data_IF_223014651824
#
_entry.id   IF_223014651824
#
_cell.length_a   1.000
_cell.length_b   1.000
_cell.length_c   1.000
_cell.angle_alpha   90.00
_cell.angle_beta   90.00
_cell.angle_gamma   90.00
#
_symmetry.space_group_name_H-M   'P 1'
#
loop_
_entity.id
_entity.type
_entity.pdbx_description
1 polymer ?
#
# COMPACT_ATOMS: atom_id res chain seq x y z
N UNK A 1 7.03 -9.03 -17.96
CA UNK A 1 7.26 -10.17 -18.37
C UNK A 1 5.90 -10.79 -18.12
N UNK A 2 4.72 -10.37 -17.27
CA UNK A 2 3.97 -10.92 -17.10
C UNK A 2 2.92 -10.86 -18.53
N UNK A 3 2.67 -9.54 -19.11
CA UNK A 3 2.10 -9.24 -19.75
C UNK A 3 2.38 -9.94 -21.27
N UNK A 4 3.56 -10.11 -21.93
CA UNK A 4 4.63 -11.17 -23.08
C UNK A 4 3.55 -12.35 -23.09
N UNK A 5 3.70 -12.71 -21.51
CA UNK A 5 3.33 -14.80 -21.51
C UNK A 5 2.05 -14.31 -21.49
N UNK A 6 1.04 -13.44 -20.98
CA UNK A 6 -0.21 -13.41 -21.22
C UNK A 6 -0.91 -12.93 -22.80
N UNK A 7 -0.01 -12.29 -23.46
CA UNK A 7 -0.37 -12.01 -24.54
C UNK A 7 -0.01 -13.33 -25.46
N UNK A 8 0.96 -14.24 -25.79
CA UNK A 8 1.26 -15.11 -26.15
C UNK A 8 0.34 -16.23 -25.99
N UNK A 9 -0.52 -16.81 -25.03
CA UNK A 9 -1.46 -17.08 -24.79
C UNK A 9 -3.05 -16.44 -25.16
N UNK A 10 -2.99 -15.17 -24.98
CA UNK A 10 -4.07 -14.92 -25.99
C UNK A 10 -4.15 -14.94 -27.15
N UNK A 11 -3.01 -14.75 -27.51
CA UNK A 11 -3.08 -15.20 -29.36
C UNK A 11 -3.07 -16.30 -29.29
N UNK A 12 -2.43 -17.35 -28.67
CA UNK A 12 -2.58 -18.89 -28.96
C UNK A 12 -4.46 -19.01 -29.02
N UNK A 13 -4.69 -18.92 -27.88
CA UNK A 13 -5.98 -19.42 -27.62
C UNK A 13 -6.78 -18.89 -28.45
N UNK A 14 -7.00 -17.55 -29.32
CA UNK A 14 -7.94 -17.00 -30.16
C UNK A 14 -7.35 -17.22 -31.70
N UNK A 15 -6.11 -17.87 -31.54
CA UNK A 15 -6.25 -18.15 -33.08
C UNK A 15 -6.94 -19.05 -33.80
N UNK A 16 -7.92 -19.88 -33.22
CA UNK A 16 -8.90 -20.81 -34.05
C UNK A 16 -9.89 -20.05 -34.61
N UNK A 17 -9.97 -18.25 -34.37
CA UNK A 17 -10.81 -17.79 -34.24
C UNK A 17 -10.59 -17.07 -36.18
N UNK A 18 -11.04 -16.81 -36.98
CA UNK A 18 -10.99 -16.46 -38.17
C UNK A 18 -11.00 -14.71 -38.21
N UNK A 19 -10.50 -14.52 -39.16
CA UNK A 19 -9.94 -12.85 -38.76
C UNK A 19 -9.68 -12.07 -37.56
N UNK A 20 -9.11 -12.94 -36.43
CA UNK A 20 -8.46 -11.90 -35.55
C UNK A 20 -7.51 -10.60 -35.92
N UNK A 21 -7.42 -9.39 -35.34
CA UNK A 21 -6.74 -8.69 -35.78
C UNK A 21 -6.04 -8.47 -34.50
N UNK A 22 -4.73 -8.29 -34.44
CA UNK A 22 -4.00 -7.93 -33.11
C UNK A 22 -2.83 -6.98 -33.24
N UNK A 23 -2.86 -6.19 -32.37
CA UNK A 23 -1.71 -5.07 -32.53
C UNK A 23 -1.24 -5.30 -31.03
N UNK A 24 0.47 -5.59 -31.40
CA UNK A 24 1.60 -5.62 -30.45
C UNK A 24 1.52 -5.13 -29.41
N UNK A 25 1.47 -3.63 -29.99
CA UNK A 25 1.80 -2.50 -29.24
C UNK A 25 1.11 -2.00 -28.22
N UNK A 26 0.05 -2.57 -28.51
CA UNK A 26 -1.12 -1.96 -26.91
C UNK A 26 -1.49 -3.17 -26.85
N UNK A 27 -0.89 -4.27 -27.39
CA UNK A 27 -1.44 -5.56 -26.86
C UNK A 27 -3.02 -5.62 -26.70
N UNK A 28 -3.53 -5.36 -27.91
CA UNK A 28 -4.86 -5.92 -27.66
C UNK A 28 -5.41 -6.36 -29.39
N UNK A 29 -6.71 -7.31 -28.67
CA UNK A 29 -6.94 -8.42 -29.94
C UNK A 29 -8.11 -7.60 -30.38
N UNK A 30 -8.52 -7.39 -31.92
CA UNK A 30 -9.85 -7.62 -31.76
C UNK A 30 -10.54 -8.62 -32.44
N UNK A 31 -11.64 -8.67 -32.25
CA UNK A 31 -12.66 -9.97 -32.49
C UNK A 31 -13.60 -9.63 -33.89
N UNK A 32 -13.88 -10.96 -34.80
CA UNK A 32 -14.71 -10.54 -35.95
C UNK A 32 -16.01 -9.92 -35.94
N UNK A 33 -16.45 -10.00 -34.69
CA UNK A 33 -18.17 -9.23 -34.24
C UNK A 33 -17.47 -8.00 -33.79
N UNK A 34 -16.53 -7.25 -33.88
CA UNK A 34 -15.93 -5.87 -33.58
C UNK A 34 -15.44 -5.97 -31.76
N UNK A 35 -15.52 -7.48 -31.07
CA UNK A 35 -15.38 -6.73 -29.59
C UNK A 35 -13.63 -6.75 -29.86
N UNK A 36 -13.24 -6.52 -28.04
CA UNK A 36 -11.96 -6.25 -27.99
C UNK A 36 -11.36 -6.45 -27.30
N UNK A 37 -10.24 -7.30 -26.72
CA UNK A 37 -9.31 -7.57 -25.66
C UNK A 37 -8.61 -6.94 -25.57
N UNK A 38 -8.47 -6.52 -24.11
CA UNK A 38 -6.45 -5.53 -24.32
C UNK A 38 -6.03 -5.78 -22.91
N UNK A 39 -5.10 -6.20 -23.19
CA UNK A 39 -4.33 -6.27 -21.67
C UNK A 39 -3.37 -4.75 -21.35
N UNK A 40 -3.67 -5.17 -19.95
CA UNK A 40 -3.49 -3.29 -19.33
C UNK A 40 -2.82 -3.63 -17.84
N UNK A 41 -1.74 -2.64 -17.76
CA UNK A 41 -1.12 -2.49 -16.48
C UNK A 41 -1.97 -2.07 -15.18
N UNK A 42 -1.52 -1.91 -14.26
CA UNK A 42 -2.58 -1.20 -12.96
C UNK A 42 -2.39 -0.67 -12.33
N UNK A 43 -0.74 -0.40 -12.63
CA UNK A 43 0.30 0.30 -11.48
C UNK A 43 -0.05 1.67 -11.31
N UNK A 44 -1.21 2.21 -12.40
CA UNK A 44 -1.71 3.67 -12.11
C UNK A 44 -2.94 3.68 -12.55
N UNK A 45 -3.53 3.56 -11.20
CA UNK A 45 -5.50 3.48 -11.57
C UNK A 45 -6.11 4.37 -12.70
N UNK A 46 -5.39 5.84 -12.01
CA UNK A 46 -6.07 6.77 -12.92
C UNK A 46 -6.58 6.48 -13.83
N UNK A 47 -4.89 6.30 -14.38
CA UNK A 47 -5.16 6.36 -16.27
C UNK A 47 -5.99 5.50 -16.71
N UNK A 48 -6.60 4.34 -16.03
CA UNK A 48 -7.92 3.77 -16.68
C UNK A 48 -9.32 4.52 -16.01
N UNK A 49 -9.34 4.99 -15.50
CA UNK A 49 -10.48 5.98 -15.29
C UNK A 49 -11.22 5.85 -16.47
N UNK A 50 -12.45 5.49 -16.71
CA UNK A 50 -13.27 6.06 -17.92
C UNK A 50 -12.95 5.19 -19.11
N UNK A 51 -12.61 3.86 -18.61
CA UNK A 51 -12.81 2.52 -19.46
C UNK A 51 -14.16 2.48 -19.50
N UNK A 52 -14.70 1.61 -20.83
CA UNK A 52 -16.05 1.50 -20.84
C UNK A 52 -15.80 -0.70 -21.32
N UNK A 53 -16.27 -1.30 -20.40
CA UNK A 53 -16.10 -2.65 -20.46
C UNK A 53 -16.87 -3.97 -20.43
N UNK A 54 -17.58 -4.69 -20.71
CA UNK A 54 -18.60 -5.65 -20.50
C UNK A 54 -17.54 -6.59 -19.59
N UNK A 55 -16.39 -6.85 -19.38
CA UNK A 55 -15.75 -7.70 -18.77
C UNK A 55 -14.40 -7.40 -18.44
N UNK A 56 -13.60 -7.97 -16.91
CA UNK A 56 -12.33 -7.56 -16.96
C UNK A 56 -12.28 -8.89 -15.95
N UNK A 57 -10.56 -9.81 -16.38
CA UNK A 57 -10.06 -10.32 -16.13
C UNK A 57 -8.54 -9.43 -14.75
N UNK A 58 -9.13 -9.98 -13.89
CA UNK A 58 -7.91 -9.06 -12.85
C UNK A 58 -7.15 -10.52 -12.57
N UNK A 59 -5.55 -10.34 -13.19
CA UNK A 59 -4.67 -11.36 -12.34
C UNK A 59 -3.84 -10.94 -11.08
N UNK A 60 -3.26 -11.49 -10.67
CA UNK A 60 -2.57 -11.37 -9.13
C UNK A 60 -2.95 -10.13 -8.25
N UNK A 61 -4.39 -10.67 -8.03
CA UNK A 61 -5.27 -9.41 -7.34
C UNK A 61 -4.81 -8.75 -6.35
N UNK A 62 -4.00 -9.64 -5.32
CA UNK A 62 -3.48 -9.58 -4.40
C UNK A 62 -2.41 -8.84 -4.31
N UNK A 63 -1.54 -7.98 -5.20
CA UNK A 63 -0.42 -7.52 -5.80
C UNK A 63 -1.10 -6.22 -6.38
N UNK A 64 -2.18 -5.61 -6.41
CA UNK A 64 -2.44 -4.65 -7.24
C UNK A 64 -3.27 -3.56 -6.22
N UNK A 65 -3.49 -2.08 -6.32
CA UNK A 65 -3.55 -1.06 -5.36
C UNK A 65 -4.95 -1.22 -5.06
N UNK A 66 -5.71 -1.15 -4.04
CA UNK A 66 -6.97 -1.59 -3.50
C UNK A 66 -7.92 -0.36 -4.59
N UNK A 67 -7.48 0.62 -4.71
CA UNK A 67 -8.12 1.55 -5.78
C UNK A 67 -8.64 0.72 -6.74
N UNK A 68 -7.77 0.16 -7.26
CA UNK A 68 -8.25 -0.19 -8.67
C UNK A 68 -9.51 -1.02 -8.41
N UNK A 69 -9.74 -1.52 -7.50
CA UNK A 69 -11.55 -2.00 -7.46
C UNK A 69 -12.31 -1.31 -7.55
N UNK A 70 -12.33 -0.31 -6.54
CA UNK A 70 -13.59 0.77 -5.76
C UNK A 70 -13.23 1.64 -6.84
N UNK A 71 -12.13 2.57 -7.29
CA UNK A 71 -12.37 3.91 -8.04
C UNK A 71 -12.08 3.47 -9.74
N UNK A 72 -11.64 2.62 -9.96
CA UNK A 72 -12.25 1.94 -11.30
C UNK A 72 -12.46 0.90 -12.04
N UNK A 73 -12.13 0.17 -11.47
CA UNK A 73 -12.94 -1.47 -12.21
C UNK A 73 -14.54 -1.49 -11.78
N UNK A 74 -15.03 -1.42 -10.55
CA UNK A 74 -16.49 -1.32 -10.27
C UNK A 74 -17.22 -0.60 -10.88
N UNK A 75 -17.05 0.75 -11.17
CA UNK A 75 -17.52 1.88 -11.81
C UNK A 75 -17.57 1.26 -13.35
N UNK A 76 -16.29 1.14 -13.97
CA UNK A 76 -16.78 0.89 -15.47
C UNK A 76 -16.83 -0.06 -15.59
N UNK A 77 -17.66 -1.18 -14.74
CA UNK A 77 -18.26 -2.44 -15.15
C UNK A 77 -20.01 -2.25 -14.97
N UNK A 78 -20.31 -0.89 -14.08
CA UNK A 78 -21.71 -1.32 -13.81
C UNK A 78 -22.20 -0.31 -14.97
N UNK A 79 -22.03 0.36 -15.89
CA UNK A 79 -23.04 0.97 -17.47
C UNK A 79 -23.42 -0.55 -18.05
N UNK A 80 -22.66 -1.37 -18.20
CA UNK A 80 -22.90 -2.14 -18.46
C UNK A 80 -23.22 -4.02 -18.03
N UNK A 81 -23.84 -3.52 -16.92
CA UNK A 81 -23.78 -4.67 -16.27
C UNK A 81 -22.76 -6.23 -16.34
N UNK A 82 -21.61 -5.44 -16.32
CA UNK A 82 -20.60 -6.40 -16.94
C UNK A 82 -19.77 -6.96 -15.77
N UNK A 83 -19.07 -8.47 -15.99
CA UNK A 83 -18.58 -9.23 -15.36
C UNK A 83 -17.04 -9.35 -14.58
N UNK A 84 -16.88 -9.59 -13.25
CA UNK A 84 -15.26 -9.65 -12.86
C UNK A 84 -15.00 -10.78 -12.98
N UNK A 85 -13.96 -11.54 -13.19
CA UNK A 85 -13.03 -12.84 -12.83
C UNK A 85 -11.98 -12.25 -11.79
N UNK A 86 -11.40 -12.70 -10.41
CA UNK A 86 -10.27 -11.81 -10.13
C UNK A 86 -9.46 -13.28 -9.25
N UNK A 87 -8.10 -13.55 -9.96
CA UNK A 87 -7.63 -14.12 -9.69
C UNK A 87 -6.41 -14.26 -8.80
N UNK A 88 -5.50 -15.08 -8.29
CA UNK A 88 -4.67 -14.69 -7.60
C UNK A 88 -4.17 -15.47 -6.37
N UNK A 89 -2.75 -15.81 -5.88
CA UNK A 89 -2.48 -16.25 -4.70
C UNK A 89 -2.45 -15.33 -3.18
N UNK A 90 -3.17 -16.07 -2.33
CA UNK A 90 -3.06 -14.83 -1.20
C UNK A 90 -1.98 -14.64 -0.57
N UNK A 91 -1.58 -13.18 -0.04
CA UNK A 91 -0.72 -12.68 0.10
C UNK A 91 -1.56 -12.10 1.54
N UNK A 92 -1.71 -12.88 2.29
CA UNK A 92 -2.40 -12.00 3.84
C UNK A 92 -3.67 -11.01 3.42
N UNK A 93 -4.14 -10.56 4.61
CA UNK A 93 -5.34 -9.67 4.58
C UNK A 93 -5.45 -8.68 4.00
N UNK A 94 -5.57 -8.67 2.83
CA UNK A 94 -5.59 -7.34 1.92
C UNK A 94 -6.88 -7.06 1.48
N UNK A 95 -7.26 -6.86 0.08
CA UNK A 95 -8.08 -6.32 -0.39
C UNK A 95 -8.27 -7.15 -1.15
N UNK A 96 -7.71 -8.29 -1.85
CA UNK A 96 -8.03 -9.84 -2.08
C UNK A 96 -8.48 -10.55 -1.29
N UNK A 97 -8.27 -10.36 -0.48
CA UNK A 97 -9.12 -11.43 1.30
C UNK A 97 -10.30 -10.95 1.42
N UNK A 98 -10.70 -8.88 1.25
CA UNK A 98 -11.81 -8.94 1.10
C UNK A 98 -12.78 -8.93 0.24
N UNK A 99 -12.25 -8.91 -1.03
CA UNK A 99 -13.25 -9.37 -2.13
C UNK A 99 -13.79 -11.03 -1.76
N UNK A 100 -12.50 -11.91 -1.52
CA UNK A 100 -13.00 -12.95 -1.21
C UNK A 100 -13.80 -13.62 -0.54
N UNK A 101 -13.40 -12.62 0.89
CA UNK A 101 -14.38 -12.63 1.90
C UNK A 101 -15.92 -12.28 1.56
N UNK A 102 -16.03 -10.99 0.82
CA UNK A 102 -17.28 -10.59 -0.03
C UNK A 102 -18.38 -11.86 -0.89
N UNK A 103 -17.26 -12.43 -1.66
CA UNK A 103 -18.02 -13.39 -2.29
C UNK A 103 -18.09 -14.73 -1.80
N UNK A 104 -17.98 -14.90 -0.58
CA UNK A 104 -18.76 -16.19 0.53
C UNK A 104 -19.58 -15.81 1.04
N UNK A 105 -19.89 -14.49 1.21
CA UNK A 105 -21.47 -14.13 1.75
C UNK A 105 -22.15 -13.68 0.43
N UNK A 106 -22.11 -13.76 -0.49
CA UNK A 106 -22.85 -13.09 -1.24
C UNK A 106 -22.63 -13.76 -2.88
N UNK A 107 -24.30 -14.67 -2.54
CA UNK A 107 -24.92 -15.84 -3.72
C UNK A 107 -24.49 -14.86 -5.03
N UNK A 108 -24.31 -13.90 -5.59
CA UNK A 108 -24.17 -13.30 -6.91
C UNK A 108 -22.78 -13.81 -6.94
N UNK A 109 -21.56 -14.02 -6.37
CA UNK A 109 -20.28 -14.29 -6.59
C UNK A 109 -20.50 -16.00 -6.39
N UNK A 110 -19.32 -16.60 -7.40
CA UNK A 110 -18.42 -17.70 -7.26
C UNK A 110 -17.15 -17.73 -6.62
N UNK A 111 -17.42 -18.25 -5.61
CA UNK A 111 -16.17 -18.44 -4.83
C UNK A 111 -15.20 -19.52 -4.94
N UNK A 112 -13.64 -19.87 -5.43
CA UNK A 112 -13.06 -20.96 -5.01
C UNK A 112 -12.13 -20.61 -4.80
N UNK A 113 -11.56 -22.10 -4.06
CA UNK A 113 -10.03 -21.92 -3.44
C UNK A 113 -9.56 -23.44 -4.19
N UNK A 114 -8.58 -23.58 -4.97
CA UNK A 114 -7.96 -24.42 -5.70
C UNK A 114 -6.54 -24.89 -5.21
N UNK A 115 -6.74 -25.27 -3.92
CA UNK A 115 -5.94 -26.00 -2.98
C UNK A 115 -4.98 -26.98 -3.84
N UNK A 116 -3.37 -26.88 -3.77
CA UNK A 116 -2.77 -28.27 -4.62
C UNK A 116 -2.82 -29.09 -4.33
N UNK A 117 -3.34 -29.80 -2.86
CA UNK A 117 -3.38 -30.81 -1.89
C UNK A 117 -4.77 -31.47 -2.39
N UNK A 118 -5.46 -30.66 -2.83
CA UNK A 118 -6.78 -31.00 -2.85
C UNK A 118 -7.37 -31.10 -4.82
N UNK A 119 -6.36 -30.23 -5.63
CA UNK A 119 -6.99 -30.32 -6.80
C UNK A 119 -6.31 -31.80 -8.41
N UNK A 120 -5.49 -32.00 -7.17
CA UNK A 120 -4.44 -33.09 -7.82
C UNK A 120 -3.67 -33.03 -9.01
N UNK A 121 -3.40 -31.48 -9.35
CA UNK A 121 -2.66 -30.73 -10.46
C UNK A 121 -1.00 -30.83 -10.36
N UNK A 122 -0.71 -31.03 -9.01
CA UNK A 122 0.77 -31.00 -8.50
C UNK A 122 0.89 -32.45 -7.71
N UNK A 123 1.95 -33.16 -8.53
CA UNK A 123 2.17 -34.66 -7.56
C UNK A 123 2.79 -34.38 -6.19
N UNK A 124 2.34 -35.62 -5.22
CA UNK A 124 2.36 -35.88 -3.81
C UNK A 124 3.68 -35.82 -3.50
N UNK A 125 4.67 -36.34 -4.73
CA UNK A 125 6.17 -36.49 -4.60
C UNK A 125 6.70 -34.87 -4.63
N UNK A 126 6.12 -33.60 -5.61
CA UNK A 126 6.41 -32.56 -5.48
C UNK A 126 6.10 -31.54 -4.62
N UNK A 127 5.04 -31.77 -4.08
CA UNK A 127 4.70 -30.86 -2.86
C UNK A 127 4.92 -31.49 -1.44
N UNK A 128 5.65 -32.77 -1.51
CA UNK A 128 6.03 -33.02 -0.50
C UNK A 128 7.67 -32.46 -0.64
N UNK A 129 8.43 -32.47 -1.79
CA UNK A 129 9.60 -31.48 -1.82
C UNK A 129 9.75 -29.79 -1.44
N UNK A 130 8.67 -29.58 -2.42
CA UNK A 130 8.33 -28.14 -1.70
C UNK A 130 8.48 -27.56 -0.72
N UNK A 131 7.28 -28.43 0.59
CA UNK A 131 7.00 -28.51 1.72
C UNK A 131 8.48 -28.52 3.08
N UNK A 132 9.72 -28.69 2.02
CA UNK A 132 11.31 -28.82 2.94
C UNK A 132 11.70 -28.35 2.29
N UNK A 133 11.98 -27.26 0.88
CA UNK A 133 13.01 -26.26 0.59
C UNK A 133 12.19 -24.95 0.93
N UNK A 134 10.67 -24.91 1.47
CA UNK A 134 10.10 -23.06 1.53
C UNK A 134 9.57 -23.18 2.62
N UNK A 135 10.00 -21.69 2.96
CA UNK A 135 9.37 -21.61 4.52
C UNK A 135 8.23 -22.06 4.64
N UNK A 136 7.67 -22.39 5.47
CA UNK A 136 6.12 -22.87 5.81
C UNK A 136 4.57 -22.39 5.11
N UNK A 137 4.92 -20.42 5.93
CA UNK A 137 4.38 -19.33 5.45
C UNK A 137 3.84 -19.08 3.75
N UNK A 138 5.02 -19.42 3.15
CA UNK A 138 5.02 -19.47 1.53
C UNK A 138 4.57 -20.76 1.01
N UNK A 139 4.64 -21.67 1.63
CA UNK A 139 4.30 -23.44 1.04
C UNK A 139 2.71 -23.00 1.32
N UNK A 140 1.85 -22.91 2.69
CA UNK A 140 0.38 -22.52 3.35
C UNK A 140 0.01 -21.23 1.94
N UNK A 141 0.52 -19.97 1.84
CA UNK A 141 0.20 -19.40 0.55
C UNK A 141 0.48 -19.95 -0.88
N UNK A 142 1.10 -20.36 -1.31
CA UNK A 142 1.26 -21.02 -3.16
C UNK A 142 0.89 -22.30 -3.21
N UNK A 143 0.99 -23.04 -2.25
CA UNK A 143 0.44 -24.18 -2.32
C UNK A 143 -1.51 -24.80 -1.84
N UNK A 144 -1.57 -24.12 -0.80
CA UNK A 144 -2.58 -24.23 -0.06
C UNK A 144 -3.74 -22.67 0.37
N UNK A 145 -3.53 -21.82 -0.80
CA UNK A 145 -4.00 -21.26 -0.63
C UNK A 145 -4.77 -20.14 0.51
N UNK A 146 -3.56 -19.93 1.59
CA UNK A 146 -3.58 -19.53 3.19
C UNK A 146 -3.73 -18.16 2.93
N UNK A 147 -4.99 -17.41 3.31
CA UNK A 147 -4.66 -15.61 3.61
C UNK A 147 -4.28 -15.48 4.89
N UNK A 148 -3.82 -16.69 5.71
CA UNK A 148 -2.82 -16.38 7.08
C UNK A 148 -1.61 -16.27 7.06
N UNK A 149 -1.14 -16.76 6.29
CA UNK A 149 0.29 -16.61 5.94
C UNK A 149 0.88 -15.23 5.35
N UNK A 150 1.59 -14.82 6.01
CA UNK A 150 1.98 -13.13 5.81
C UNK A 150 2.68 -13.05 4.28
N UNK A 151 2.48 -11.75 3.79
CA UNK A 151 2.96 -11.70 2.43
C UNK A 151 4.84 -11.96 2.22
N UNK A 152 5.26 -12.65 1.62
CA UNK A 152 6.34 -12.95 1.32
C UNK A 152 7.51 -12.31 1.76
N UNK A 153 8.37 -11.75 2.30
CA UNK A 153 9.32 -10.66 2.81
C UNK A 153 9.06 -9.63 3.39
N UNK A 154 7.55 -9.41 3.70
CA UNK A 154 6.73 -8.38 4.15
C UNK A 154 7.51 -8.17 5.26
N UNK A 155 8.05 -6.46 5.80
CA UNK A 155 8.32 -5.71 6.38
C UNK A 155 8.43 -5.56 7.68
N UNK A 156 6.91 -5.39 8.13
CA UNK A 156 5.83 -4.87 9.11
C UNK A 156 4.56 -5.85 9.81
N UNK A 157 4.28 -7.33 8.55
CA UNK A 157 2.91 -7.78 8.72
C UNK A 157 3.58 -8.52 10.41
N UNK A 158 4.21 -8.91 10.78
CA UNK A 158 4.45 -9.16 12.07
C UNK A 158 3.68 -8.66 12.95
N UNK A 159 4.71 -7.15 13.14
CA UNK A 159 4.04 -6.03 14.47
C UNK A 159 2.65 -5.89 13.84
N UNK A 160 2.01 -5.61 12.49
CA UNK A 160 0.66 -5.22 12.17
C UNK A 160 -0.29 -6.57 12.73
N UNK A 161 -0.14 -8.07 12.56
CA UNK A 161 -0.64 -9.00 13.07
C UNK A 161 -0.67 -8.97 14.68
N UNK A 162 0.37 -8.78 15.40
CA UNK A 162 0.35 -8.65 16.61
C UNK A 162 -0.52 -7.48 17.27
N UNK A 163 -0.96 -6.05 16.15
CA UNK A 163 -1.59 -5.10 16.48
C UNK A 163 -2.94 -5.77 16.31
N UNK A 164 -3.48 -6.43 15.06
CA UNK A 164 -4.65 -6.90 14.93
C UNK A 164 -4.99 -7.48 16.22
N UNK A 165 -4.68 -8.84 17.09
CA UNK A 165 -4.27 -9.67 17.60
C UNK A 165 -4.58 -9.19 19.19
N UNK A 166 -4.01 -7.97 19.46
CA UNK A 166 -4.04 -6.91 20.50
C UNK A 166 -5.29 -6.02 20.12
N UNK A 167 -6.06 -5.96 19.52
CA UNK A 167 -7.38 -5.15 19.05
C UNK A 167 -6.89 -3.64 18.77
N UNK A 168 -5.55 -3.49 18.18
CA UNK A 168 -5.30 -2.43 18.40
C UNK A 168 -5.68 -1.55 16.56
N UNK A 169 -6.01 -2.81 15.82
CA UNK A 169 -6.66 -1.89 14.74
C UNK A 169 -7.78 -1.80 15.06
N UNK A 170 -8.67 -0.83 15.26
CA UNK A 170 -9.71 -0.82 15.80
C UNK A 170 -10.55 1.16 15.74
N UNK A 171 -11.48 1.11 16.07
CA UNK A 171 -12.45 2.86 16.08
C UNK A 171 -11.36 3.38 16.81
N UNK A 172 -10.59 4.55 16.31
CA UNK A 172 -9.79 5.56 16.91
C UNK A 172 -9.95 6.84 16.40
N UNK A 173 -11.34 7.61 16.79
CA UNK A 173 -11.92 8.61 16.85
C UNK A 173 -10.76 10.12 17.28
N UNK A 174 -11.09 10.76 16.78
CA UNK A 174 -10.22 12.33 16.62
C UNK A 174 -10.75 12.86 18.36
N UNK A 175 -9.61 13.37 18.82
CA UNK A 175 -10.03 13.42 20.45
C UNK A 175 -9.63 15.34 20.07
N UNK A 176 -10.57 16.31 19.98
CA UNK A 176 -10.54 17.48 19.56
C UNK A 176 -9.78 17.98 21.03
N UNK A 177 -9.35 17.97 21.84
CA UNK A 177 -8.83 18.23 22.92
C UNK A 177 -6.84 18.31 22.48
N UNK A 178 -6.52 17.38 21.56
CA UNK A 178 -5.18 16.92 20.83
C UNK A 178 -5.56 17.43 19.87
N UNK A 179 -4.03 17.98 19.51
CA UNK A 179 -3.71 18.51 17.78
C UNK A 179 -3.06 17.39 17.37
N UNK A 180 -3.54 17.49 16.47
CA UNK A 180 -3.07 16.50 14.91
C UNK A 180 -1.66 16.98 14.52
N UNK A 181 -0.36 16.13 14.66
CA UNK A 181 0.62 16.23 14.16
C UNK A 181 0.12 15.17 12.52
N UNK A 182 1.01 15.51 11.53
CA UNK A 182 0.80 14.74 9.82
C UNK A 182 2.09 14.44 9.91
N UNK A 183 2.43 13.44 9.07
CA UNK A 183 3.77 12.64 8.62
C UNK A 183 3.48 12.74 7.04
N UNK A 184 4.48 13.68 6.14
CA UNK A 184 4.25 13.52 4.95
C UNK A 184 5.36 12.47 3.84
N UNK A 185 4.94 12.06 3.20
CA UNK A 185 6.01 11.64 1.37
C UNK A 185 5.91 12.52 0.60
N UNK A 186 6.22 13.15 0.07
CA UNK A 186 6.12 14.04 -0.90
C UNK A 186 6.59 13.62 -2.32
N UNK A 187 5.65 12.85 -3.03
CA UNK A 187 5.70 12.44 -4.65
C UNK A 187 5.33 13.41 -5.78
N UNK A 188 6.59 13.86 -6.50
CA UNK A 188 5.70 14.84 -7.63
C UNK A 188 5.47 14.22 -8.85
N UNK A 189 5.97 12.77 -8.90
CA UNK A 189 5.17 12.44 -10.27
C UNK A 189 4.29 11.16 -9.77
N UNK A 190 4.62 10.75 -8.11
CA UNK A 190 4.19 9.54 -8.03
C UNK A 190 2.92 10.22 -6.81
N UNK A 191 2.87 9.17 -5.78
CA UNK A 191 1.84 9.43 -5.09
C UNK A 191 2.64 10.58 -3.61
N UNK A 192 1.78 11.15 -3.25
CA UNK A 192 1.77 11.62 -2.01
C UNK A 192 1.36 11.04 -0.79
N UNK A 193 1.61 10.81 0.30
CA UNK A 193 1.08 10.46 0.94
C UNK A 193 0.90 10.89 2.82
N UNK A 194 0.11 10.85 3.14
CA UNK A 194 0.08 11.54 4.61
C UNK A 194 -0.67 10.54 5.53
N UNK A 195 0.32 10.70 7.17
CA UNK A 195 -0.35 9.60 8.25
C UNK A 195 -1.23 11.20 9.30
N UNK A 196 -1.91 11.16 9.72
CA UNK A 196 -2.69 12.03 10.91
C UNK A 196 -2.26 11.30 12.22
N UNK A 197 -1.77 11.86 12.91
CA UNK A 197 -1.66 11.50 14.62
C UNK A 197 -1.94 11.97 15.11
N UNK A 198 -2.50 11.61 16.69
CA UNK A 198 -2.69 12.32 17.78
C UNK A 198 -1.92 10.74 18.92
N UNK A 199 -0.66 11.56 19.27
CA UNK A 199 -0.53 11.45 20.85
C UNK A 199 -0.95 11.14 21.74
N UNK A 200 -1.53 10.43 22.99
CA UNK A 200 -1.72 10.25 23.73
C UNK A 200 -1.39 9.52 25.49
N UNK A 201 -0.16 10.40 25.50
CA UNK A 201 0.80 9.77 27.09
C UNK A 201 1.44 9.00 25.43
N UNK A 202 2.04 7.32 26.09
CA UNK A 202 3.02 6.60 25.31
C UNK A 202 2.39 6.33 24.08
N UNK A 203 0.85 6.22 23.94
CA UNK A 203 -0.30 5.76 22.34
C UNK A 203 0.17 7.03 21.52
N UNK A 204 0.15 5.79 20.40
CA UNK A 204 0.42 6.89 18.67
C UNK A 204 -0.92 6.47 18.11
N UNK A 205 -1.86 7.49 18.14
CA UNK A 205 -3.56 7.35 17.53
C UNK A 205 -3.37 7.75 15.87
N UNK A 206 -2.99 6.88 15.01
CA UNK A 206 -3.37 6.49 13.46
C UNK A 206 -4.97 7.02 12.92
N UNK A 207 -5.26 8.50 13.42
CA UNK A 207 -6.51 8.88 13.20
C UNK A 207 -7.09 9.14 12.01
N UNK A 208 -6.06 9.01 10.86
CA UNK A 208 -6.69 9.20 9.54
C UNK A 208 -5.39 8.91 8.30
N UNK A 209 -5.53 8.43 7.50
CA UNK A 209 -4.92 8.67 6.18
C UNK A 209 -5.29 9.27 5.12
N UNK A 210 -4.55 9.59 4.00
CA UNK A 210 -4.50 10.06 2.86
C UNK A 210 -3.16 10.14 2.27
N UNK A 211 -3.88 9.90 0.40
CA UNK A 211 -3.10 9.77 -0.23
C UNK A 211 -3.66 10.20 -1.98
N UNK A 212 -2.78 10.72 -2.08
CA UNK A 212 -3.07 10.81 -4.21
C UNK A 212 -2.07 11.26 -4.66
N UNK A 213 -1.79 11.57 -6.34
CA UNK A 213 -0.82 11.57 -7.09
C UNK A 213 -1.15 12.51 -8.15
N UNK A 214 -0.14 13.32 -8.50
CA UNK A 214 0.08 14.42 -9.28
C UNK A 214 -0.73 15.58 -9.27
N UNK A 215 -1.27 16.01 -8.18
CA UNK A 215 -1.72 16.89 -7.16
C UNK A 215 -0.18 18.03 -7.16
N UNK A 216 -0.46 19.44 -6.60
CA UNK A 216 -0.19 20.76 -6.03
C UNK A 216 -0.37 20.47 -4.78
N UNK A 217 0.69 21.31 -3.88
CA UNK A 217 0.74 21.35 -2.52
C UNK A 217 -0.55 21.89 -1.79
N UNK A 218 -1.06 23.28 -2.57
CA UNK A 218 -2.21 23.84 -2.23
C UNK A 218 -3.81 22.60 -1.93
N UNK A 219 -3.80 21.57 -3.50
CA UNK A 219 -4.69 20.91 -3.40
C UNK A 219 -4.49 19.84 -1.87
N UNK A 220 -3.39 19.30 -1.63
CA UNK A 220 -3.44 19.04 0.11
C UNK A 220 -3.46 20.01 0.87
N UNK A 221 -3.38 20.95 1.43
CA UNK A 221 -3.57 22.50 1.89
C UNK A 221 -4.93 22.34 2.10
N UNK A 222 -5.91 22.15 1.28
CA UNK A 222 -6.95 22.19 1.01
C UNK A 222 -7.86 20.98 1.90
N UNK A 223 -7.63 20.09 1.54
CA UNK A 223 -7.70 18.45 2.00
C UNK A 223 -7.45 18.37 3.34
N UNK A 224 -6.77 18.96 3.92
CA UNK A 224 -6.29 19.59 5.40
C UNK A 224 -7.49 20.12 6.54
N UNK A 225 -7.84 21.29 5.36
CA UNK A 225 -8.56 22.16 5.85
C UNK A 225 -10.48 21.31 5.59
N UNK A 226 -10.88 20.69 4.71
CA UNK A 226 -12.01 20.10 4.40
C UNK A 226 -12.04 19.11 5.43
N UNK A 227 -11.09 18.18 6.17
CA UNK A 227 -10.90 17.62 7.33
C UNK A 227 -11.00 18.31 8.40
N UNK A 228 -11.17 19.43 8.85
CA UNK A 228 -11.34 20.43 10.27
C UNK A 228 -10.69 19.48 11.67
N UNK A 229 -9.62 18.93 11.18
CA UNK A 229 -8.73 18.79 12.28
C UNK A 229 -8.38 20.27 13.06
N UNK A 230 -7.73 20.24 14.14
CA UNK A 230 -6.70 21.51 14.86
C UNK A 230 -5.60 20.55 14.56
N UNK A 231 -4.46 21.24 13.92
CA UNK A 231 -3.16 20.84 13.62
C UNK A 231 -2.58 21.69 14.18
N UNK A 232 -0.75 21.04 14.63
CA UNK A 232 0.16 21.29 15.27
C UNK A 232 1.45 21.32 14.19
N UNK A 233 1.70 20.25 14.25
CA UNK A 233 3.00 20.83 12.78
C UNK A 233 2.64 19.06 11.54
N UNK A 234 2.93 20.08 10.73
CA UNK A 234 3.54 19.11 9.32
C UNK A 234 4.75 18.72 9.01
N UNK A 235 4.98 18.00 9.41
CA UNK A 235 6.23 16.74 9.29
C UNK A 235 6.67 16.50 7.89
N UNK A 236 7.41 17.03 7.61
CA UNK A 236 7.86 17.22 5.94
C UNK A 236 9.38 16.43 6.11
N UNK A 237 9.66 15.41 4.73
CA UNK A 237 10.63 14.43 4.32
C UNK A 237 11.43 15.89 4.40
N UNK A 238 13.16 15.28 4.41
CA UNK A 238 14.23 15.56 4.82
C UNK A 238 14.69 16.81 3.31
N UNK A 239 14.50 16.29 1.81
CA UNK A 239 14.17 16.50 0.96
C UNK A 239 12.82 17.69 0.47
N UNK A 240 12.31 17.48 1.38
CA UNK A 240 11.10 18.88 1.02
C UNK A 240 12.04 20.81 1.18
N UNK A 241 13.29 20.34 2.03
CA UNK A 241 14.11 21.76 1.74
C UNK A 241 14.56 21.71 0.17
N UNK A 242 14.44 21.03 -0.61
CA UNK A 242 15.27 21.53 -1.89
C UNK A 242 14.54 22.87 -2.74
N UNK A 243 15.02 23.44 -3.18
CA UNK A 243 14.85 24.47 -4.03
C UNK A 243 14.34 23.97 -5.16
N UNK A 244 13.21 24.13 -5.64
CA UNK A 244 13.14 23.90 -7.09
C UNK A 244 13.70 24.59 -8.32
N UNK A 245 13.76 24.40 -9.38
CA UNK A 245 14.42 25.16 -10.53
C UNK A 245 13.77 26.12 -11.06
N UNK A 246 12.44 25.64 -11.27
CA UNK A 246 11.33 26.24 -11.76
C UNK A 246 10.71 27.55 -11.23
N UNK A 247 10.37 27.19 -9.67
CA UNK A 247 10.42 28.50 -8.68
C UNK A 247 11.05 29.00 -7.55
N UNK A 248 12.02 28.64 -7.97
CA UNK A 248 12.72 28.85 -7.16
C UNK A 248 12.90 28.85 -5.47
N UNK A 249 11.98 28.33 -4.73
CA UNK A 249 11.04 27.92 -4.05
C UNK A 249 11.47 26.37 -3.26
N UNK A 250 11.75 26.40 -2.05
CA UNK A 250 11.41 25.28 -1.21
C UNK A 250 9.96 24.76 -0.85
N UNK A 251 9.82 23.36 -1.20
CA UNK A 251 8.43 22.51 -0.97
C UNK A 251 7.93 22.84 0.53
N UNK A 252 8.81 23.27 1.45
CA UNK A 252 8.94 23.88 3.14
C UNK A 252 7.96 25.04 2.89
N UNK A 253 8.68 26.27 2.21
CA UNK A 253 8.44 27.78 1.78
C UNK A 253 7.38 28.12 1.18
N UNK A 254 6.39 26.96 0.27
CA UNK A 254 5.51 26.72 -0.16
C UNK A 254 4.37 26.31 0.85
N UNK A 255 4.60 25.36 1.50
CA UNK A 255 3.32 24.42 2.34
C UNK A 255 3.54 25.99 3.63
N UNK A 256 4.51 26.75 3.96
CA UNK A 256 4.51 27.77 4.79
C UNK A 256 3.64 29.11 4.65
N UNK A 257 4.08 29.45 3.05
CA UNK A 257 3.41 30.40 2.33
C UNK A 257 1.38 29.58 2.14
N UNK A 258 1.30 28.70 2.15
CA UNK A 258 -0.29 28.87 2.55
C UNK A 258 -0.93 28.51 3.83
N UNK A 259 -0.13 28.44 4.64
CA UNK A 259 -0.42 28.86 6.69
C UNK A 259 -0.05 27.27 7.08
N UNK A 260 0.69 26.55 6.69
CA UNK A 260 1.15 25.28 7.25
C UNK A 260 2.23 25.62 8.00
N UNK A 261 2.45 25.16 9.46
CA UNK A 261 3.52 25.14 10.15
C UNK A 261 3.94 23.81 10.29
N UNK A 262 5.01 24.06 9.49
CA UNK A 262 6.20 22.42 8.63
C UNK A 262 7.50 22.75 9.83
N UNK A 263 7.84 21.43 10.49
CA UNK A 263 8.92 20.26 10.31
C UNK A 263 10.02 19.52 9.45
N UNK A 264 10.95 19.65 9.18
CA UNK A 264 11.85 18.40 8.57
C UNK A 264 12.17 17.15 9.18
N UNK A 265 11.88 16.05 9.12
CA UNK A 265 12.41 14.93 9.39
C UNK A 265 13.52 14.99 9.16
N UNK A 266 14.57 14.27 10.27
CA UNK A 266 15.85 14.72 9.83
C UNK A 266 16.17 12.79 8.48
N UNK A 267 17.24 13.08 8.18
CA UNK A 267 17.45 12.39 6.89
C UNK A 267 17.96 10.65 7.70
N UNK A 268 17.35 9.76 7.41
CA UNK A 268 18.20 8.16 8.46
C UNK A 268 17.94 7.62 7.02
N UNK A 269 18.83 6.54 7.61
CA UNK A 269 18.75 5.18 6.31
C UNK A 269 17.67 4.73 6.54
N UNK A 270 17.39 3.80 5.28
CA UNK A 270 15.85 3.12 5.21
C UNK A 270 15.74 1.57 6.52
N UNK A 271 17.11 1.52 6.66
CA UNK A 271 17.24 0.04 7.44
C UNK A 271 16.70 0.83 8.73
N UNK A 272 17.32 2.03 9.40
CA UNK A 272 17.29 3.00 10.68
C UNK A 272 15.59 2.79 10.86
N UNK A 273 15.37 3.36 9.71
CA UNK A 273 13.94 3.80 9.58
C UNK A 273 13.10 3.02 9.83
N UNK A 274 13.63 1.60 9.31
CA UNK A 274 12.36 0.14 9.41
C UNK A 274 12.51 -0.21 10.63
N UNK A 275 13.46 -0.32 11.58
CA UNK A 275 14.00 -0.67 12.66
C UNK A 275 13.04 0.63 13.77
N UNK A 276 13.30 1.52 13.80
CA UNK A 276 12.30 2.56 14.64
C UNK A 276 11.00 2.50 14.01
N UNK A 277 10.15 1.68 12.72
CA UNK A 277 8.81 1.37 12.71
C UNK A 277 8.33 -0.21 13.56
N UNK A 278 9.26 -0.92 13.50
CA UNK A 278 9.35 -2.44 14.28
C UNK A 278 9.27 -2.29 15.83
N UNK A 279 9.78 -0.78 16.33
CA UNK A 279 9.86 -0.43 17.82
C UNK A 279 8.91 0.29 18.19
N UNK A 280 8.10 1.42 17.28
CA UNK A 280 7.33 1.80 17.39
C UNK A 280 5.83 1.76 17.59
N UNK A 281 5.45 0.15 16.73
CA UNK A 281 4.34 -0.34 15.93
C UNK A 281 3.88 -0.58 17.17
N UNK A 282 4.54 -0.88 18.20
CA UNK A 282 3.93 -1.69 19.96
C UNK A 282 3.04 -0.60 20.61
N UNK A 283 3.11 0.54 20.13
CA UNK A 283 2.44 1.87 20.69
C UNK A 283 1.29 2.16 19.68
N UNK A 284 1.00 1.50 18.34
CA UNK A 284 0.70 2.60 17.19
C UNK A 284 -1.18 1.61 17.12
N UNK A 285 -2.52 2.37 17.64
CA UNK A 285 -3.54 2.19 17.43
C UNK A 285 -4.10 2.96 15.84
N UNK A 286 -4.72 1.66 15.43
CA UNK A 286 -5.00 2.43 14.08
C UNK A 286 -6.55 2.41 13.95
N UNK A 287 -7.20 3.80 13.05
CA UNK A 287 -8.43 3.50 12.94
C UNK A 287 -8.62 2.61 11.58
N UNK A 288 -9.65 1.50 11.76
CA UNK A 288 -9.48 0.58 11.01
C UNK A 288 -10.45 0.82 9.46
N UNK A 289 -11.20 1.95 9.48
CA UNK A 289 -11.77 2.60 8.49
C UNK A 289 -11.03 3.84 7.74
N UNK A 290 -10.29 4.73 8.00
CA UNK A 290 -9.87 5.91 7.83
C UNK A 290 -8.44 5.64 7.58
N UNK A 291 -8.18 4.43 8.16
CA UNK A 291 -6.30 4.42 7.92
C UNK A 291 -6.44 2.92 6.90
N UNK A 292 -7.29 2.82 6.31
CA UNK A 292 -7.09 1.19 5.48
C UNK A 292 -6.23 1.15 5.09
N UNK A 293 -6.27 2.16 3.78
CA UNK A 293 -5.24 2.02 2.07
C UNK A 293 -4.18 1.81 2.96
N UNK A 294 -3.58 2.78 3.81
CA UNK A 294 -2.26 3.38 4.33
C UNK A 294 -1.88 1.84 5.30
N UNK A 295 -2.59 0.92 6.22
CA UNK A 295 -2.57 -0.13 6.78
C UNK A 295 -2.61 -1.52 5.56
N UNK A 296 -3.04 -0.97 3.95
CA UNK A 296 -3.80 -2.08 3.15
C UNK A 296 -1.35 -2.24 2.62
N UNK A 297 -1.38 -0.62 2.25
CA UNK A 297 0.29 -0.91 2.10
C UNK A 297 0.86 -1.09 2.96
N UNK A 298 1.25 -0.99 4.42
CA UNK A 298 2.18 -1.13 5.42
C UNK A 298 1.93 -2.96 5.45
N UNK A 299 1.41 -3.84 5.56
CA UNK A 299 0.70 -5.13 5.20
C UNK A 299 1.49 -5.72 4.34
N UNK A 300 1.45 -4.96 3.04
CA UNK A 300 2.29 -5.51 2.11
C UNK A 300 3.98 -5.07 1.41
N UNK A 301 4.19 -4.25 2.45
CA UNK A 301 5.69 -3.52 2.20
C UNK A 301 6.41 -4.58 2.48
N UNK A 302 7.12 -4.79 1.91
CA UNK A 302 8.03 -6.03 1.48
C UNK A 302 9.56 -5.72 0.60
N UNK A 303 10.55 -6.36 1.81
CA UNK A 303 12.10 -6.30 0.64
C UNK A 303 11.83 -7.01 -0.75
N UNK A 304 12.90 -5.91 -1.84
CA UNK A 304 12.99 -6.58 -2.85
C UNK A 304 13.43 -7.73 -3.29
N UNK A 305 12.90 -8.36 -4.32
CA UNK A 305 14.21 -9.97 -4.72
C UNK A 305 14.63 -10.03 -5.92
N UNK A 306 15.70 -10.41 -6.09
CA UNK A 306 16.20 -10.91 -7.33
C UNK A 306 15.56 -11.41 -8.31
N UNK A 307 15.84 -11.81 -9.84
CA UNK A 307 15.50 -12.54 -10.78
C UNK A 307 15.98 -13.92 -10.14
N UNK A 308 16.42 -14.43 -9.66
CA UNK A 308 16.59 -15.53 -8.62
C UNK A 308 16.03 -16.08 -7.11
N UNK A 309 15.08 -14.73 -6.96
CA UNK A 309 14.24 -14.99 -5.73
C UNK A 309 15.16 -14.80 -4.14
N UNK A 310 16.44 -14.35 -4.37
CA UNK A 310 17.00 -13.81 -3.07
C UNK A 310 16.60 -12.70 -2.75
N UNK A 311 16.31 -12.68 -1.67
CA UNK A 311 15.89 -10.55 -0.72
C UNK A 311 17.30 -10.01 -1.06
N UNK A 312 16.94 -8.75 -1.62
CA UNK A 312 18.11 -7.51 -1.72
C UNK A 312 17.56 -7.00 -0.47
N UNK A 313 18.81 -6.20 0.22
CA UNK A 313 18.78 -5.47 1.18
C UNK A 313 17.88 -4.23 1.17
N UNK A 314 16.81 -4.02 0.47
CA UNK A 314 16.06 -3.05 -0.06
C UNK A 314 15.07 -3.30 -0.01
N UNK A 315 14.01 -2.14 0.30
CA UNK A 315 12.59 -2.49 0.16
C UNK A 315 12.44 -2.58 -1.33
N UNK A 316 10.59 -2.96 -2.04
CA UNK A 316 10.70 -3.07 -3.62
C UNK A 316 9.89 -1.99 -3.47
N UNK A 317 10.18 -1.02 -4.53
CA UNK A 317 9.84 0.39 -4.68
C UNK A 317 8.25 0.39 -5.65
N UNK A 318 6.90 0.45 -4.90
CA UNK A 318 5.79 -0.02 -5.41
C UNK A 318 4.93 0.89 -4.80
N UNK A 319 3.57 0.73 -5.48
CA UNK A 319 2.41 1.46 -4.70
C UNK A 319 2.69 1.49 -3.19
N UNK A 320 2.95 0.69 -2.47
CA UNK A 320 3.10 0.85 -0.95
C UNK A 320 4.20 1.66 -0.80
N UNK A 321 5.28 1.97 -1.13
CA UNK A 321 6.41 2.54 -0.83
C UNK A 321 6.20 3.73 -0.44
N UNK A 322 5.07 4.95 -0.63
CA UNK A 322 4.80 5.89 -0.20
C UNK A 322 4.09 6.09 0.68
N UNK A 323 3.53 5.07 1.42
CA UNK A 323 2.74 5.33 2.80
C UNK A 323 3.66 4.67 3.76
N UNK A 324 4.61 3.73 3.18
CA UNK A 324 5.72 3.16 4.00
C UNK A 324 6.56 4.21 4.28
N UNK A 325 7.17 4.82 3.79
CA UNK A 325 7.93 6.26 3.98
C UNK A 325 7.17 7.02 4.68
N UNK A 326 6.11 7.87 4.57
CA UNK A 326 5.77 9.12 5.41
C UNK A 326 5.62 8.01 6.66
N UNK A 327 4.93 6.44 6.82
CA UNK A 327 5.26 5.90 7.93
C UNK A 327 6.12 5.75 8.59
N UNK A 328 7.35 5.55 8.28
CA UNK A 328 8.98 5.52 8.79
C UNK A 328 9.10 7.51 9.07
N UNK A 329 8.73 8.34 8.01
CA UNK A 329 9.08 9.72 8.74
C UNK A 329 8.30 9.92 10.03
N UNK A 330 6.78 9.27 10.80
CA UNK A 330 6.13 9.25 12.03
C UNK A 330 6.86 8.76 12.58
N UNK A 331 7.91 7.42 12.39
CA UNK A 331 7.94 6.83 13.43
C UNK A 331 9.51 7.18 14.07
N UNK A 332 10.11 7.94 13.24
CA UNK A 332 11.45 8.66 13.29
C UNK A 332 11.09 10.39 14.03
N UNK A 333 10.33 10.89 13.43
CA UNK A 333 10.14 11.77 13.72
C UNK A 333 9.64 12.39 15.40
N UNK A 334 8.62 11.37 15.77
CA UNK A 334 8.45 11.24 17.19
C UNK A 334 9.44 10.97 17.98
N UNK A 335 10.60 9.99 17.62
CA UNK A 335 11.74 9.89 18.42
C UNK A 335 12.38 10.68 18.78
N UNK A 336 12.67 12.20 17.88
CA UNK A 336 13.66 13.40 18.30
C UNK A 336 12.65 14.51 19.05
N UNK A 337 11.54 13.85 19.30
CA UNK A 337 10.60 15.24 20.12
C UNK A 337 11.04 14.36 21.84
N UNK A 338 11.59 13.54 21.64
CA UNK A 338 11.44 12.83 23.26
C UNK A 338 13.45 12.85 23.62
N UNK A 339 13.97 13.52 22.94
CA UNK A 339 15.45 13.54 23.27
C UNK A 339 15.43 15.54 24.18
N UNK A 340 14.51 15.35 25.02
CA UNK A 340 14.84 16.11 26.18
C UNK A 340 16.36 16.32 26.53
N UNK A 341 17.24 17.27 25.72
CA UNK A 341 18.05 18.01 26.30
C UNK A 341 17.80 18.58 27.60
N UNK A 342 17.24 18.56 28.46
CA UNK A 342 17.49 18.72 29.94
C UNK A 342 18.98 18.37 30.36
N UNK A 343 19.70 19.36 29.94
CA UNK A 343 20.69 19.95 30.86
C UNK A 343 20.48 19.35 32.18
N UNK A 344 21.02 18.30 33.18
CA UNK A 344 20.81 18.25 34.72
C UNK A 344 21.63 19.46 34.95
N UNK A 345 21.45 20.30 34.90
CA UNK A 345 22.49 21.68 35.99
C UNK A 345 22.37 21.06 37.07
N UNK A 346 23.38 20.19 37.58
CA UNK A 346 23.38 19.90 39.05
C UNK A 346 23.90 20.85 39.68
N UNK A 347 23.54 21.24 40.95
CA UNK A 347 23.29 22.21 42.06
C UNK A 347 25.19 22.20 42.14
N UNK A 348 25.78 23.14 42.34
CA UNK A 348 27.17 22.97 43.08
C UNK A 348 26.79 23.04 44.56
N UNK A 349 27.45 22.08 45.08
CA UNK A 349 27.63 21.63 46.57
C UNK A 349 28.69 22.38 46.63
N UNK A 350 28.30 23.68 47.31
CA UNK A 350 29.87 24.06 48.03
C UNK A 350 30.71 23.55 49.08
N UNK A 351 30.85 22.68 48.85
CA UNK A 351 32.02 22.17 49.93
C UNK A 351 32.68 23.17 50.63
N UNK A 352 32.75 23.19 51.69
CA UNK A 352 33.79 24.21 52.34
C UNK A 352 35.14 23.42 52.96
#
# INVERSE_FOLDING_TARGET
MAKRIAWDYLKYYTSVLPNMDYHETELRAELPNGGRIQLLGCERPQTLKGLYIDGVVLDEVAQMPPKMWTEVIRPALSDREGFMIAIGTPQGHNAFFDLYQHGVHDEKWLTRLFKASETKVVKEEELAEAKKMMPPEIYEAEYECSFESNAIGSIYALGLNKADDENRITKVPYDPTIKVDTFWDLGMKDKTAIWFVQQKGTAIHLIDYFEDSGESLEYYANILDDKGYVYNTHYLPHDANVREIGTGKSRVEIAQSLGLVTSIVPKMSVEDGINAVRMTLSRCYFDFEKTKEGLDALRQYRWAVDDKGITKNRPEHNWTSHSADAFRYLCTGLQETKNWNTEIKYPKLGIV
#
